data_IF_917672969073
#
_entry.id   IF_917672969073
#
_cell.length_a   1.000
_cell.length_b   1.000
_cell.length_c   1.000
_cell.angle_alpha   90.00
_cell.angle_beta   90.00
_cell.angle_gamma   90.00
#
_symmetry.space_group_name_H-M   'P 1'
#
loop_
_entity.id
_entity.type
_entity.pdbx_description
1 polymer ?
#
# COMPACT_ATOMS: atom_id res chain seq x y z
N UNK A 1 10.51 -3.03 -11.16
CA UNK A 1 9.94 -2.42 -12.07
C UNK A 1 9.55 -1.39 -11.53
N UNK A 2 10.21 -0.05 -13.04
CA UNK A 2 9.62 1.66 -12.24
C UNK A 2 8.03 2.00 -12.77
N UNK A 3 7.42 2.00 -12.19
CA UNK A 3 5.66 2.03 -12.65
C UNK A 3 6.05 3.88 -12.25
N UNK A 4 5.76 4.53 -13.66
CA UNK A 4 5.42 6.02 -12.81
C UNK A 4 4.40 6.51 -11.93
N UNK A 5 4.90 7.08 -11.04
CA UNK A 5 3.81 7.61 -9.83
C UNK A 5 2.37 8.19 -10.46
N UNK A 6 2.59 8.64 -11.51
CA UNK A 6 1.94 9.96 -12.09
C UNK A 6 0.51 9.35 -13.08
N UNK A 7 1.05 7.69 -13.39
CA UNK A 7 0.07 6.64 -13.73
C UNK A 7 -0.51 5.83 -12.62
N UNK A 8 0.47 5.60 -11.54
CA UNK A 8 -0.49 4.95 -10.08
C UNK A 8 -1.65 5.64 -9.25
N UNK A 9 -1.18 7.19 -9.85
CA UNK A 9 -2.47 7.68 -9.46
C UNK A 9 -3.75 7.50 -10.21
N UNK A 10 -3.79 7.57 -10.97
CA UNK A 10 -4.72 7.02 -12.06
C UNK A 10 -5.85 5.57 -11.96
N UNK A 11 -5.28 4.98 -11.22
CA UNK A 11 -5.72 3.76 -10.46
C UNK A 11 -6.88 3.81 -9.08
N UNK A 12 -7.96 3.23 -9.14
CA UNK A 12 -8.61 3.20 -8.12
C UNK A 12 -8.10 2.69 -6.78
N UNK A 13 -7.87 1.58 -7.42
CA UNK A 13 -7.31 0.65 -6.43
C UNK A 13 -5.51 -0.11 -6.64
N UNK A 14 -5.14 -0.37 -5.83
CA UNK A 14 -3.79 -1.11 -6.03
C UNK A 14 -3.34 -2.07 -5.13
N UNK A 15 -2.57 -3.00 -5.71
CA UNK A 15 -2.65 -4.57 -4.63
C UNK A 15 -1.14 -4.76 -4.74
N UNK A 16 -0.04 -4.85 -3.80
CA UNK A 16 0.93 -5.35 -3.97
C UNK A 16 0.61 -6.91 -3.97
N UNK A 17 1.36 -7.98 -4.68
CA UNK A 17 0.81 -9.46 -4.53
C UNK A 17 2.04 -9.59 -4.34
N UNK A 18 2.89 -10.13 -3.21
CA UNK A 18 3.93 -10.76 -2.44
C UNK A 18 4.48 -12.63 -3.11
N UNK A 19 5.02 -12.87 -4.00
CA UNK A 19 5.70 -14.14 -3.82
C UNK A 19 6.45 -14.78 -2.81
N UNK A 20 6.15 -14.76 -1.40
CA UNK A 20 6.93 -15.37 -0.59
C UNK A 20 6.94 -16.75 -0.13
N UNK A 21 8.11 -17.44 0.32
CA UNK A 21 7.85 -19.01 0.42
C UNK A 21 7.29 -19.13 1.27
N UNK A 22 5.66 -19.98 1.56
CA UNK A 22 5.18 -20.48 2.49
C UNK A 22 4.75 -22.29 2.40
N UNK A 23 5.17 -22.58 2.97
CA UNK A 23 4.97 -24.19 2.51
C UNK A 23 3.62 -24.78 2.85
N UNK A 24 2.98 -23.98 3.61
CA UNK A 24 1.51 -24.43 3.38
C UNK A 24 0.26 -23.78 2.21
N UNK A 25 0.90 -22.47 2.17
CA UNK A 25 0.24 -21.68 1.28
C UNK A 25 1.04 -22.21 -0.67
N UNK A 26 1.92 -22.87 -0.37
CA UNK A 26 2.80 -23.51 -1.87
C UNK A 26 1.93 -24.81 -1.83
N UNK A 27 1.64 -25.62 -1.37
CA UNK A 27 1.31 -26.93 -0.78
C UNK A 27 -0.27 -26.76 -1.34
N UNK A 28 -1.00 -25.98 -0.83
CA UNK A 28 -2.81 -25.82 -1.49
C UNK A 28 -2.50 -25.60 -2.63
N UNK A 29 -1.51 -24.26 -3.37
CA UNK A 29 -1.29 -24.01 -4.77
C UNK A 29 -1.18 -25.05 -5.39
N UNK A 30 0.07 -25.86 -4.90
CA UNK A 30 0.33 -27.20 -5.71
C UNK A 30 -1.14 -28.33 -6.14
N UNK A 31 -1.60 -28.18 -4.87
CA UNK A 31 -2.29 -29.43 -5.39
C UNK A 31 -3.35 -28.77 -5.69
N UNK A 32 -3.82 -27.50 -5.55
CA UNK A 32 -4.86 -26.72 -6.48
C UNK A 32 -4.49 -27.35 -8.26
N UNK A 33 -3.65 -26.53 -8.64
CA UNK A 33 -2.71 -26.87 -9.86
C UNK A 33 -2.84 -28.43 -10.33
N UNK A 34 -2.72 -29.11 -9.52
CA UNK A 34 -2.56 -30.80 -9.86
C UNK A 34 -4.14 -30.99 -10.03
N UNK A 35 -5.31 -30.57 -9.64
CA UNK A 35 -6.70 -30.78 -9.18
C UNK A 35 -7.57 -30.45 -10.89
N UNK A 36 -6.88 -29.29 -11.04
CA UNK A 36 -7.62 -28.39 -12.37
C UNK A 36 -6.84 -29.12 -13.63
N UNK A 37 -5.59 -29.41 -13.59
CA UNK A 37 -4.92 -30.72 -14.88
C UNK A 37 -4.84 -31.81 -14.63
N UNK A 38 -6.21 -32.59 -13.36
CA UNK A 38 -6.03 -34.31 -13.93
C UNK A 38 -7.23 -34.68 -13.37
N UNK A 39 -7.83 -33.44 -12.61
CA UNK A 39 -9.22 -34.18 -11.94
C UNK A 39 -10.08 -33.25 -11.73
N UNK A 40 -10.60 -32.21 -13.21
CA UNK A 40 -11.18 -31.49 -13.60
C UNK A 40 -12.73 -31.70 -12.84
N UNK A 41 -12.71 -32.77 -12.81
CA UNK A 41 -14.66 -33.05 -11.73
C UNK A 41 -14.17 -32.56 -10.53
N UNK A 42 -13.25 -32.60 -9.66
CA UNK A 42 -12.83 -31.76 -8.28
C UNK A 42 -12.75 -30.40 -8.40
N UNK A 43 -12.21 -30.22 -9.34
CA UNK A 43 -12.02 -28.23 -9.73
C UNK A 43 -13.07 -27.72 -10.38
N UNK A 44 -14.79 -28.33 -9.98
CA UNK A 44 -15.72 -27.81 -10.98
C UNK A 44 -15.81 -26.55 -10.59
N UNK A 45 -16.20 -25.01 -10.78
CA UNK A 45 -16.39 -23.88 -10.15
C UNK A 45 -18.07 -23.69 -9.73
N UNK A 46 -18.18 -23.13 -8.56
CA UNK A 46 -19.89 -23.19 -7.97
C UNK A 46 -20.94 -22.65 -8.77
N UNK A 47 -20.13 -21.24 -9.37
CA UNK A 47 -20.87 -20.89 -10.77
C UNK A 47 -20.66 -21.32 -12.29
N UNK A 48 -20.95 -21.28 -13.23
CA UNK A 48 -20.74 -21.72 -14.45
C UNK A 48 -20.52 -20.31 -15.42
N UNK A 49 -19.55 -20.44 -16.49
CA UNK A 49 -19.15 -19.06 -16.77
C UNK A 49 -20.22 -18.42 -17.34
N UNK A 50 -21.24 -18.95 -17.86
CA UNK A 50 -22.73 -18.80 -18.87
C UNK A 50 -23.35 -18.19 -17.77
N UNK A 51 -24.01 -18.86 -16.36
CA UNK A 51 -24.04 -17.73 -15.80
C UNK A 51 -23.73 -16.48 -15.09
N UNK A 52 -22.57 -16.67 -14.94
CA UNK A 52 -22.15 -15.75 -14.51
C UNK A 52 -22.06 -14.47 -15.51
N UNK A 53 -21.58 -14.66 -16.30
CA UNK A 53 -21.81 -13.47 -17.78
C UNK A 53 -23.17 -13.24 -18.06
N UNK A 54 -24.45 -14.14 -18.02
CA UNK A 54 -25.89 -13.46 -17.65
C UNK A 54 -26.09 -12.65 -16.63
N UNK A 55 -25.45 -13.55 -15.47
CA UNK A 55 -25.65 -12.47 -14.46
C UNK A 55 -25.20 -10.90 -14.27
N UNK A 56 -24.17 -11.10 -14.49
CA UNK A 56 -23.11 -9.55 -15.02
C UNK A 56 -23.90 -8.12 -15.56
N UNK A 57 -24.14 -9.41 -16.90
CA UNK A 57 -25.12 -8.72 -18.14
C UNK A 57 -26.61 -7.68 -17.42
N UNK A 58 -27.21 -8.84 -16.58
CA UNK A 58 -27.79 -8.33 -16.07
C UNK A 58 -28.34 -7.05 -15.12
N UNK A 59 -27.22 -6.97 -14.18
CA UNK A 59 -26.71 -6.20 -13.02
C UNK A 59 -26.40 -4.83 -14.10
N UNK A 60 -25.37 -5.04 -15.23
CA UNK A 60 -25.36 -3.50 -15.63
C UNK A 60 -26.62 -2.92 -16.63
N UNK A 61 -27.25 -3.91 -17.00
CA UNK A 61 -27.94 -2.80 -17.49
C UNK A 61 -29.79 -3.21 -17.18
N UNK A 62 -29.74 -3.44 -15.98
CA UNK A 62 -31.41 -2.88 -15.69
C UNK A 62 -30.92 -2.82 -14.03
N UNK A 63 -29.61 -2.56 -13.09
CA UNK A 63 -29.69 -2.21 -12.04
C UNK A 63 -28.65 -0.91 -12.06
N UNK A 64 -29.51 0.08 -11.26
CA UNK A 64 -28.88 1.95 -11.75
C UNK A 64 -29.07 2.25 -9.72
N UNK A 65 -27.99 1.42 -9.04
CA UNK A 65 -28.30 1.69 -7.62
C UNK A 65 -28.23 3.32 -7.61
N UNK A 66 -29.09 3.55 -6.39
CA UNK A 66 -28.73 5.66 -6.09
C UNK A 66 -28.77 5.38 -4.54
N UNK A 67 -27.27 6.38 -4.28
CA UNK A 67 -26.93 6.64 -3.11
C UNK A 67 -27.68 7.05 -2.00
N UNK A 68 -28.64 6.50 -0.85
CA UNK A 68 -28.51 7.01 0.14
C UNK A 68 -27.91 8.18 0.51
N UNK A 69 -29.21 8.62 1.44
CA UNK A 69 -28.63 10.06 2.29
C UNK A 69 -27.26 9.16 3.35
N UNK A 70 -28.14 8.29 3.90
CA UNK A 70 -27.12 7.54 5.03
C UNK A 70 -25.45 7.02 4.77
N UNK A 71 -25.54 6.32 3.93
CA UNK A 71 -24.46 5.74 2.76
C UNK A 71 -23.67 7.17 2.28
N UNK A 72 -24.43 7.90 1.75
CA UNK A 72 -23.36 9.59 1.73
C UNK A 72 -22.64 9.99 2.18
N UNK A 73 -23.52 10.46 3.47
CA UNK A 73 -22.75 10.59 4.78
C UNK A 73 -21.53 9.86 4.82
N UNK A 74 -22.30 9.04 5.66
CA UNK A 74 -20.57 8.05 6.14
C UNK A 74 -19.53 8.32 4.90
N UNK A 75 -19.74 7.95 3.41
CA UNK A 75 -18.83 8.23 2.48
C UNK A 75 -17.97 9.61 2.84
N UNK A 76 -18.48 10.69 3.03
CA UNK A 76 -18.20 12.18 3.18
C UNK A 76 -17.79 11.72 4.89
N UNK A 77 -17.74 11.12 5.61
CA UNK A 77 -16.99 11.52 7.11
C UNK A 77 -16.18 10.55 7.26
N UNK A 78 -15.58 9.41 6.31
CA UNK A 78 -14.41 8.62 6.08
C UNK A 78 -13.61 9.30 5.14
N UNK A 79 -13.87 10.13 3.89
CA UNK A 79 -13.16 11.16 3.29
C UNK A 79 -12.65 12.44 4.22
N UNK A 80 -13.42 13.03 4.70
CA UNK A 80 -13.01 13.82 5.64
C UNK A 80 -12.19 13.33 7.14
N UNK A 81 -12.30 12.56 7.80
CA UNK A 81 -11.08 11.59 8.56
C UNK A 81 -9.67 11.68 7.71
N UNK A 82 -10.25 11.29 6.47
CA UNK A 82 -8.75 10.51 5.79
C UNK A 82 -7.80 11.98 5.54
N UNK A 83 -8.63 13.08 5.52
CA UNK A 83 -8.17 13.77 4.97
C UNK A 83 -7.46 14.87 6.44
N UNK A 84 -7.87 14.96 7.52
CA UNK A 84 -7.73 15.46 8.72
C UNK A 84 -6.61 14.76 9.30
N UNK A 85 -5.75 13.51 9.09
CA UNK A 85 -5.01 12.69 9.62
C UNK A 85 -3.66 12.54 8.80
N UNK A 86 -4.28 12.82 7.99
CA UNK A 86 -2.87 13.56 6.31
C UNK A 86 -2.44 14.69 7.20
N UNK A 87 -1.63 15.08 8.21
CA UNK A 87 -0.49 16.65 8.67
C UNK A 87 -0.06 16.96 7.55
N UNK A 88 0.51 17.97 7.72
CA UNK A 88 0.99 18.99 6.66
C UNK A 88 2.36 18.53 5.85
N UNK A 89 2.77 17.33 6.87
CA UNK A 89 4.32 16.32 6.56
C UNK A 89 3.82 14.90 5.66
N UNK A 90 2.67 14.54 6.19
CA UNK A 90 2.10 13.53 4.88
C UNK A 90 1.47 13.60 3.50
N UNK A 91 2.57 13.20 2.87
CA UNK A 91 2.34 13.21 0.94
C UNK A 91 1.26 12.80 0.45
N UNK A 92 0.53 12.09 1.36
CA UNK A 92 -0.50 11.20 0.71
C UNK A 92 -2.03 11.49 1.26
N UNK A 93 -2.54 12.46 1.06
CA UNK A 93 -3.88 12.34 1.58
C UNK A 93 -5.04 11.84 0.37
N UNK A 94 -6.24 11.52 0.83
CA UNK A 94 -7.04 10.82 -0.46
C UNK A 94 -7.65 11.71 -0.96
N UNK A 95 -7.44 11.59 -2.27
CA UNK A 95 -7.55 12.72 -3.05
C UNK A 95 -9.21 12.48 -3.96
N UNK A 96 -9.78 13.88 -4.05
CA UNK A 96 -11.10 13.79 -4.77
C UNK A 96 -11.73 12.36 -5.76
N UNK A 97 -10.51 12.19 -6.39
CA UNK A 97 -10.32 10.72 -7.42
C UNK A 97 -10.58 9.53 -6.09
N UNK A 98 -10.28 9.59 -5.66
CA UNK A 98 -10.60 7.94 -4.82
C UNK A 98 -11.84 8.39 -3.76
N UNK A 99 -12.15 9.39 -3.53
CA UNK A 99 -13.24 9.91 -3.15
C UNK A 99 -14.83 9.29 -4.15
N UNK A 100 -14.49 9.80 -5.31
CA UNK A 100 -15.27 9.15 -6.67
C UNK A 100 -14.79 7.69 -6.29
N UNK A 101 -13.73 7.12 -6.38
CA UNK A 101 -13.57 5.75 -6.53
C UNK A 101 -14.33 5.12 -5.56
N UNK A 102 -14.67 5.16 -4.18
CA UNK A 102 -15.47 4.82 -3.10
C UNK A 102 -16.78 4.63 -3.36
N UNK A 103 -17.34 5.84 -4.23
CA UNK A 103 -18.84 6.30 -4.93
C UNK A 103 -18.66 4.94 -5.67
N UNK A 104 -18.04 4.69 -6.54
CA UNK A 104 -18.06 3.65 -7.53
C UNK A 104 -18.36 2.67 -7.41
N UNK A 105 -17.32 2.10 -6.32
CA UNK A 105 -17.21 1.34 -5.50
C UNK A 105 -18.37 0.56 -4.95
N UNK A 106 -18.94 1.54 -4.37
CA UNK A 106 -20.20 0.96 -3.25
C UNK A 106 -21.62 1.23 -4.11
N UNK A 107 -21.57 1.52 -5.47
CA UNK A 107 -22.57 1.34 -6.49
C UNK A 107 -22.12 0.09 -7.16
N UNK A 108 -21.32 -0.55 -7.50
CA UNK A 108 -20.55 -1.24 -7.88
C UNK A 108 -20.92 -2.89 -6.84
N UNK A 109 -20.89 -2.80 -5.63
CA UNK A 109 -21.39 -3.44 -4.54
C UNK A 109 -22.63 -3.75 -4.66
N UNK A 110 -23.69 -2.72 -4.64
CA UNK A 110 -24.94 -2.64 -4.75
C UNK A 110 -25.52 -3.64 -5.69
N UNK A 111 -25.22 -2.98 -6.89
CA UNK A 111 -25.45 -3.54 -8.95
C UNK A 111 -24.93 -5.51 -7.97
N UNK A 112 -24.15 -5.97 -7.40
CA UNK A 112 -23.44 -7.41 -7.55
C UNK A 112 -24.56 -7.93 -6.66
N UNK A 113 -25.37 -6.98 -5.35
CA UNK A 113 -26.56 -7.98 -4.90
C UNK A 113 -28.07 -7.55 -5.87
N UNK A 114 -28.05 -7.11 -6.87
CA UNK A 114 -28.89 -6.40 -7.73
C UNK A 114 -30.22 -5.61 -7.35
N UNK A 115 -29.17 -4.66 -6.14
CA UNK A 115 -30.09 -3.46 -5.25
C UNK A 115 -29.95 -3.07 -5.85
N UNK A 116 -31.12 -1.74 -5.96
CA UNK A 116 -31.91 -0.62 -6.89
C UNK A 116 -31.19 0.85 -5.79
N UNK A 117 -30.69 0.59 -4.81
CA UNK A 117 -30.21 1.34 -3.27
C UNK A 117 -28.55 1.10 -3.26
N UNK A 118 -27.85 1.97 -2.93
CA UNK A 118 -26.31 2.08 -1.92
C UNK A 118 -26.52 2.15 -0.62
N UNK A 119 -26.33 0.93 -0.41
CA UNK A 119 -26.72 1.46 1.70
C UNK A 119 -25.33 1.48 2.13
N UNK A 120 -25.52 1.64 3.99
CA UNK A 120 -24.03 2.08 4.44
C UNK A 120 -23.03 0.90 4.58
N UNK A 121 -23.85 -1.04 4.40
CA UNK A 121 -22.91 -1.94 3.86
C UNK A 121 -22.21 -1.91 2.77
N UNK A 122 -22.62 -1.65 1.61
CA UNK A 122 -21.52 -1.16 0.45
C UNK A 122 -20.55 -0.45 0.53
N UNK A 123 -20.69 0.57 1.36
CA UNK A 123 -19.73 1.77 1.63
C UNK A 123 -19.00 1.52 2.44
N UNK A 124 -19.31 0.52 3.26
CA UNK A 124 -18.11 -0.61 4.79
C UNK A 124 -17.29 -1.15 3.72
N UNK A 125 -17.80 -1.83 2.33
CA UNK A 125 -17.05 -2.86 1.85
C UNK A 125 -16.12 -1.94 0.83
N UNK A 126 -16.75 -0.77 0.31
CA UNK A 126 -15.52 -0.08 -0.61
C UNK A 126 -14.64 0.36 0.54
N UNK A 127 -14.79 1.17 1.80
CA UNK A 127 -13.64 1.26 2.40
C UNK A 127 -12.41 0.67 3.12
N UNK A 128 -13.36 -0.85 3.24
CA UNK A 128 -11.94 -1.66 3.47
C UNK A 128 -11.20 -2.34 2.67
N UNK A 129 -11.80 -2.11 1.05
CA UNK A 129 -10.95 -2.29 0.07
C UNK A 129 -9.97 -1.34 -0.14
N UNK A 130 -10.40 0.17 -0.30
CA UNK A 130 -9.56 1.37 -0.21
C UNK A 130 -8.45 1.25 0.84
N UNK A 131 -8.84 1.00 2.14
CA UNK A 131 -7.79 0.83 3.23
C UNK A 131 -7.23 -0.44 3.40
N UNK A 132 -7.15 -1.37 2.14
CA UNK A 132 -6.21 -2.80 2.07
C UNK A 132 -5.63 -2.08 1.09
N UNK A 133 -5.68 -1.51 0.11
CA UNK A 133 -5.00 -1.05 -0.92
C UNK A 133 -4.25 -0.47 -0.32
N UNK A 134 -3.96 0.86 0.69
CA UNK A 134 -3.37 2.22 0.51
C UNK A 134 -2.55 1.43 1.66
N UNK A 135 -2.67 0.50 2.50
CA UNK A 135 -1.85 -0.12 3.50
C UNK A 135 -0.64 -0.69 2.53
N UNK A 136 -1.41 -1.25 1.19
CA UNK A 136 -0.27 -2.54 0.75
C UNK A 136 0.83 -1.36 0.12
N UNK A 137 0.37 -0.18 -0.16
CA UNK A 137 1.17 0.42 -0.46
C UNK A 137 1.99 1.84 0.58
N UNK A 138 1.98 1.11 1.99
CA UNK A 138 2.40 1.81 2.87
C UNK A 138 2.00 3.06 3.69
N UNK A 139 0.67 3.24 3.49
CA UNK A 139 -0.45 3.92 4.22
C UNK A 139 -0.74 3.44 5.43
N UNK A 140 -0.60 3.86 6.70
CA UNK A 140 -1.43 3.62 7.28
C UNK A 140 -2.97 4.24 7.53
N UNK A 141 -3.85 3.82 7.73
CA UNK A 141 -5.36 4.97 7.17
C UNK A 141 -5.33 4.55 8.98
N UNK A 142 -5.39 4.27 10.14
CA UNK A 142 -5.98 4.64 11.42
C UNK A 142 -4.76 5.64 12.08
N UNK A 143 -3.43 5.68 11.35
CA UNK A 143 -2.65 7.05 12.16
C UNK A 143 -2.10 8.23 10.88
N UNK A 144 -2.69 8.15 10.07
CA UNK A 144 -2.24 8.53 8.37
C UNK A 144 -1.09 8.70 8.16
N UNK A 145 -0.12 7.98 8.97
CA UNK A 145 1.05 8.01 8.66
C UNK A 145 1.67 6.77 7.44
N UNK A 146 2.64 7.38 6.99
CA UNK A 146 3.42 6.46 5.92
C UNK A 146 4.14 5.03 6.28
N UNK A 147 4.02 4.28 5.65
CA UNK A 147 4.79 2.77 6.28
C UNK A 147 5.98 3.22 5.11
N UNK A 148 7.11 4.09 5.30
CA UNK A 148 7.98 3.79 4.39
C UNK A 148 8.72 2.38 3.91
N UNK A 149 8.88 1.74 5.03
CA UNK A 149 9.02 0.13 4.85
C UNK A 149 8.71 -0.27 4.37
N UNK A 150 6.74 -0.30 3.80
CA UNK A 150 6.03 -1.12 3.16
C UNK A 150 5.97 0.09 1.75
N UNK A 151 6.25 1.29 1.61
CA UNK A 151 5.90 1.65 0.35
C UNK A 151 7.22 1.42 -0.37
N UNK A 152 8.85 1.39 0.07
CA UNK A 152 9.56 1.27 -0.37
C UNK A 152 10.05 -0.73 -0.45
N UNK A 153 8.93 -1.13 0.08
CA UNK A 153 9.31 -2.82 0.04
C UNK A 153 9.23 -3.68 -1.49
N UNK A 154 9.39 -2.60 -2.62
CA UNK A 154 9.13 -2.98 -3.73
C UNK A 154 11.27 -3.31 -4.00
N UNK A 155 11.87 -2.72 -3.36
CA UNK A 155 13.10 -2.29 -3.84
C UNK A 155 13.90 -2.93 -2.93
N UNK A 156 14.04 -2.90 -1.50
CA UNK A 156 14.62 -3.80 -0.72
C UNK A 156 14.26 -5.16 0.21
N UNK A 157 15.27 -5.82 0.39
CA UNK A 157 15.30 -7.54 1.23
C UNK A 157 15.45 -6.43 2.74
N UNK A 158 14.25 -8.30 3.61
CA UNK A 158 14.21 -7.67 5.20
C UNK A 158 15.35 -7.41 5.34
N UNK A 159 16.36 -7.49 4.94
CA UNK A 159 18.15 -7.55 5.72
C UNK A 159 18.46 -6.20 5.29
N UNK A 160 18.13 -5.40 4.13
CA UNK A 160 18.60 -4.28 3.74
C UNK A 160 17.90 -3.05 4.41
N UNK A 161 16.22 -3.55 4.40
CA UNK A 161 15.74 -2.24 5.27
C UNK A 161 16.44 -2.35 7.08
N UNK A 162 15.99 -2.95 6.91
CA UNK A 162 16.55 -3.33 9.08
C UNK A 162 18.52 -2.13 8.59
N UNK A 163 19.14 -2.80 7.99
CA UNK A 163 20.47 -2.14 8.18
C UNK A 163 20.18 0.00 7.77
N UNK A 164 18.96 -0.29 6.80
CA UNK A 164 18.50 1.67 6.37
C UNK A 164 18.34 1.94 7.50
N UNK A 165 17.34 1.32 8.43
CA UNK A 165 16.96 2.13 9.62
C UNK A 165 17.72 1.92 10.57
N UNK A 166 18.48 1.17 10.78
CA UNK A 166 19.72 1.52 12.35
C UNK A 166 20.05 2.50 11.68
N UNK A 167 20.73 2.81 10.72
CA UNK A 167 22.08 3.98 9.85
C UNK A 167 21.23 5.21 9.75
N UNK A 168 19.59 5.24 9.79
CA UNK A 168 18.46 6.45 10.09
C UNK A 168 18.25 6.95 11.68
N UNK A 169 18.14 5.59 12.60
CA UNK A 169 17.75 5.90 13.85
C UNK A 169 19.22 6.54 14.56
N UNK A 170 21.00 5.98 13.79
CA UNK A 170 21.90 6.93 14.36
C UNK A 170 21.79 8.22 13.62
N UNK A 171 21.68 8.18 12.72
CA UNK A 171 21.76 9.65 12.03
C UNK A 171 20.57 10.62 12.60
N UNK A 172 19.26 9.46 12.79
CA UNK A 172 18.51 10.95 14.30
C UNK A 172 19.41 11.21 15.65
N UNK A 173 20.28 10.45 16.15
CA UNK A 173 20.98 10.52 17.59
C UNK A 173 21.89 11.80 17.07
N UNK A 174 22.94 11.34 16.45
CA UNK A 174 23.77 12.02 15.92
C UNK A 174 23.70 13.74 15.47
N UNK A 175 22.12 13.44 15.04
CA UNK A 175 21.75 15.26 14.67
C UNK A 175 21.47 15.70 16.13
N UNK A 176 21.19 15.03 17.60
CA UNK A 176 20.83 15.95 18.56
C UNK A 176 22.36 15.78 19.01
N UNK A 177 23.46 15.65 18.65
CA UNK A 177 24.96 16.01 19.31
C UNK A 177 25.73 17.36 18.37
N UNK A 178 25.68 16.86 16.89
CA UNK A 178 26.05 17.66 16.25
C UNK A 178 25.49 18.52 15.46
N UNK A 179 24.11 18.62 15.58
CA UNK A 179 23.26 19.61 14.82
C UNK A 179 23.05 18.89 13.76
N UNK A 180 22.71 19.89 12.19
CA UNK A 180 22.43 19.58 10.94
C UNK A 180 23.97 18.91 10.39
N UNK A 181 25.17 18.82 10.10
CA UNK A 181 26.40 19.03 9.93
C UNK A 181 26.94 17.08 10.61
N UNK A 182 26.89 16.47 10.52
CA UNK A 182 26.94 15.26 10.88
C UNK A 182 28.02 14.48 10.15
N UNK A 183 29.48 14.57 10.90
CA UNK A 183 30.69 13.92 10.36
C UNK A 183 30.36 12.40 9.85
N UNK A 184 30.59 11.83 8.37
CA UNK A 184 30.29 10.53 7.92
C UNK A 184 30.79 9.62 8.86
N UNK A 185 32.22 9.70 9.12
CA UNK A 185 33.09 8.38 10.26
C UNK A 185 32.31 8.48 11.18
N UNK A 186 31.77 9.26 11.85
CA UNK A 186 30.59 8.65 12.99
C UNK A 186 29.93 8.11 12.89
N UNK A 187 29.35 8.75 11.93
CA UNK A 187 27.84 7.68 10.99
C UNK A 187 28.80 6.02 10.79
N UNK A 188 29.03 6.02 9.83
CA UNK A 188 29.63 4.85 9.49
C UNK A 188 30.67 3.83 10.94
N UNK A 189 30.86 4.41 11.89
CA UNK A 189 31.81 3.63 13.00
C UNK A 189 30.27 3.40 13.81
N UNK A 190 29.39 4.27 14.19
CA UNK A 190 28.55 3.49 15.00
C UNK A 190 27.63 2.83 14.26
N UNK A 191 27.21 2.69 12.80
CA UNK A 191 26.27 1.79 12.01
C UNK A 191 27.16 0.37 12.13
N UNK A 192 28.61 0.49 12.29
CA UNK A 192 29.42 -1.00 12.47
C UNK A 192 29.31 -1.28 13.99
N UNK A 193 29.10 -0.59 14.50
CA UNK A 193 29.03 -1.05 16.44
C UNK A 193 27.92 -1.49 16.04
N UNK A 194 26.58 -1.41 15.79
CA UNK A 194 25.66 -1.87 15.68
C UNK A 194 25.37 -3.09 14.57
N UNK A 195 26.69 -3.72 14.13
CA UNK A 195 26.38 -4.70 13.59
C UNK A 195 25.84 -4.70 11.83
N UNK A 196 25.84 -3.80 11.34
CA UNK A 196 25.29 -3.45 10.05
C UNK A 196 27.08 -4.00 9.10
N UNK A 197 26.67 -4.55 8.24
CA UNK A 197 27.56 -4.91 7.70
C UNK A 197 27.35 -4.09 5.86
N UNK A 198 29.18 -3.80 5.75
CA UNK A 198 28.84 -2.65 4.76
C UNK A 198 28.14 -1.35 4.42
N UNK A 199 28.51 -0.45 5.49
CA UNK A 199 27.39 0.78 5.99
C UNK A 199 28.10 2.14 5.28
N UNK A 200 29.09 1.70 3.91
CA UNK A 200 29.79 2.68 3.53
C UNK A 200 28.71 2.64 1.91
N UNK A 201 28.10 1.00 1.11
CA UNK A 201 27.05 1.15 0.48
C UNK A 201 25.76 1.67 0.99
N UNK A 202 25.60 1.00 1.85
CA UNK A 202 23.86 2.22 2.53
C UNK A 202 23.93 3.45 2.77
N UNK A 203 25.31 3.91 2.89
CA UNK A 203 25.18 5.61 3.17
C UNK A 203 25.23 6.11 1.75
N UNK A 204 25.89 5.87 0.59
CA UNK A 204 25.88 5.77 -0.61
C UNK A 204 24.56 5.76 -1.51
N UNK A 205 23.72 5.03 -1.33
CA UNK A 205 22.52 4.29 -1.43
C UNK A 205 22.08 5.25 -1.10
N UNK A 206 21.54 5.60 0.22
CA UNK A 206 20.68 7.18 0.61
C UNK A 206 21.19 7.91 0.12
N UNK A 207 22.01 8.07 -0.14
CA UNK A 207 22.68 9.46 -0.82
C UNK A 207 21.96 9.88 -2.36
N UNK A 208 21.87 8.85 -2.69
CA UNK A 208 21.41 8.54 -4.36
C UNK A 208 20.23 8.28 -4.05
N UNK A 209 19.35 8.05 -3.71
CA UNK A 209 17.95 8.07 -3.35
C UNK A 209 17.43 8.96 -2.58
N UNK A 210 18.35 10.46 -2.31
CA UNK A 210 17.61 11.66 -1.51
C UNK A 210 17.21 11.64 -0.29
N UNK A 211 17.57 10.70 0.49
CA UNK A 211 17.38 10.59 2.11
C UNK A 211 18.05 11.40 2.58
N UNK A 212 19.21 11.29 2.60
CA UNK A 212 20.42 12.30 3.34
C UNK A 212 21.53 13.03 1.83
N UNK A 213 21.81 13.98 2.54
CA UNK A 213 22.15 14.91 1.43
C UNK A 213 23.63 15.35 1.79
N UNK A 214 24.34 15.29 1.34
CA UNK A 214 26.13 15.74 1.75
C UNK A 214 26.75 17.46 1.15
N UNK A 215 26.40 18.55 2.47
CA UNK A 215 26.77 19.84 1.93
C UNK A 215 27.73 20.06 1.80
N UNK A 216 28.76 18.74 2.43
CA UNK A 216 30.58 18.49 2.12
C UNK A 216 30.49 17.21 1.90
N UNK A 217 31.97 16.80 1.53
CA UNK A 217 32.29 15.58 1.52
C UNK A 217 32.40 14.57 2.74
N UNK A 218 32.39 15.36 3.85
CA UNK A 218 33.17 14.84 4.96
C UNK A 218 31.92 14.40 6.08
N UNK A 219 30.61 15.69 5.60
CA UNK A 219 29.36 15.44 6.42
C UNK A 219 28.38 14.82 5.38
N UNK A 220 27.19 14.63 6.64
CA UNK A 220 25.92 14.06 5.79
C UNK A 220 24.71 14.97 6.97
N UNK A 221 23.48 15.33 6.12
CA UNK A 221 22.32 15.89 6.82
C UNK A 221 21.53 15.12 6.56
N UNK A 222 20.50 15.08 7.08
CA UNK A 222 19.04 14.28 6.72
C UNK A 222 18.29 15.53 6.62
N UNK A 223 17.57 15.35 4.96
CA UNK A 223 17.04 16.06 4.30
C UNK A 223 14.92 16.30 5.10
#
# INVERSE_FOLDING_TARGET
>A
MDIDEVLLTRFDLKFALRDLPNPEVDTKVADHILKVRHFEEEAKPVFSTEFLRKYIAYARSRIHPVLTKEAGEKLKEFYLEMRSKAGEEAPISITLRQYESLIRMAEASAKIRLSSIVDPEDVDRSIRLMKKSLRDFGFEPETGKIDIDRAEGLRLTSVQRNRVRVMLDIVDELTGIYGRDIPIEEVLKRTRVEGVDKPDEILKKMQSEGILYSSRPDVVTKI
#
